data_IF_521548824019
#
_entry.id   IF_521548824019
#
_cell.length_a   1.000
_cell.length_b   1.000
_cell.length_c   1.000
_cell.angle_alpha   90.00
_cell.angle_beta   90.00
_cell.angle_gamma   90.00
#
_symmetry.space_group_name_H-M   'P 1'
#
loop_
_entity.id
_entity.type
_entity.pdbx_description
1 polymer ?
#
# COMPACT_ATOMS: atom_id res chain seq x y z
N UNK A 1 77.29 21.14 12.15
CA UNK A 1 76.38 21.37 12.46
C UNK A 1 75.83 22.42 11.28
N UNK A 2 74.88 21.66 10.51
CA UNK A 2 73.61 22.37 9.69
C UNK A 2 72.30 22.20 9.99
N UNK A 3 71.82 22.76 10.85
CA UNK A 3 70.16 22.48 10.98
C UNK A 3 69.45 23.07 9.66
N UNK A 4 68.32 22.77 9.69
CA UNK A 4 67.18 23.53 8.99
C UNK A 4 66.79 22.21 7.31
N UNK A 5 65.51 21.17 7.38
CA UNK A 5 64.26 22.12 8.00
C UNK A 5 63.04 20.78 8.16
N UNK A 6 62.46 20.39 8.89
CA UNK A 6 61.62 19.66 9.25
C UNK A 6 60.67 20.42 8.02
N UNK A 7 60.27 20.00 6.96
CA UNK A 7 58.81 20.72 6.14
C UNK A 7 57.49 20.00 7.06
N UNK A 8 57.27 20.61 8.13
CA UNK A 8 55.48 20.56 7.75
C UNK A 8 54.82 20.23 6.83
N UNK A 9 54.44 19.35 6.33
CA UNK A 9 53.34 18.82 5.38
C UNK A 9 52.22 18.47 6.39
N UNK A 10 51.86 19.76 6.74
CA UNK A 10 50.49 20.37 6.66
C UNK A 10 49.31 20.20 5.80
N UNK A 11 48.92 19.04 5.04
CA UNK A 11 48.67 18.76 4.37
C UNK A 11 46.86 18.70 4.93
N UNK A 12 45.93 19.65 5.26
CA UNK A 12 44.65 19.85 5.65
C UNK A 12 43.89 18.94 4.24
N UNK A 13 43.72 17.84 4.28
CA UNK A 13 42.72 17.33 3.41
C UNK A 13 41.54 18.19 3.42
N UNK A 14 40.98 18.67 3.29
CA UNK A 14 39.85 19.12 2.95
C UNK A 14 39.07 17.95 2.57
N UNK A 15 38.50 17.28 3.50
CA UNK A 15 37.39 16.82 3.47
C UNK A 15 36.29 17.13 2.02
N UNK A 16 36.52 16.20 1.14
CA UNK A 16 35.20 17.24 0.44
C UNK A 16 33.81 16.54 0.96
N UNK A 17 33.16 17.38 1.61
CA UNK A 17 32.18 17.30 2.50
C UNK A 17 31.03 17.11 1.30
N UNK A 18 30.44 16.00 0.61
CA UNK A 18 29.41 15.76 -0.50
C UNK A 18 28.16 17.13 -0.58
N UNK A 19 27.98 17.81 -1.15
CA UNK A 19 26.76 19.15 -0.91
C UNK A 19 25.87 18.05 -0.77
N UNK A 20 25.30 17.21 -1.00
CA UNK A 20 23.91 16.78 -0.32
C UNK A 20 24.26 16.57 1.21
N UNK A 21 25.23 16.06 1.85
CA UNK A 21 25.32 15.92 3.13
C UNK A 21 24.72 17.35 3.87
N UNK A 22 24.78 18.10 3.40
CA UNK A 22 24.58 19.36 3.99
C UNK A 22 23.12 20.39 3.93
N UNK A 23 22.12 19.08 2.82
CA UNK A 23 20.87 19.82 2.98
C UNK A 23 20.17 18.87 4.21
N UNK A 24 19.03 19.62 4.31
CA UNK A 24 17.98 19.12 5.29
C UNK A 24 17.10 17.75 4.42
N UNK A 25 17.01 17.31 5.67
CA UNK A 25 15.91 15.43 5.07
C UNK A 25 14.74 16.03 4.67
N UNK A 26 13.99 17.11 4.38
CA UNK A 26 12.81 17.88 3.42
C UNK A 26 13.49 18.14 1.98
N UNK A 27 14.88 19.13 2.13
CA UNK A 27 15.06 19.21 0.83
C UNK A 27 15.20 18.13 0.25
N UNK A 28 16.08 17.15 0.73
CA UNK A 28 16.61 16.00 0.23
C UNK A 28 15.29 14.85 -0.49
N UNK A 29 14.39 14.94 0.31
CA UNK A 29 13.12 14.03 0.09
C UNK A 29 12.56 14.82 -1.18
N UNK A 30 12.27 16.04 -0.79
CA UNK A 30 11.75 16.57 -2.38
C UNK A 30 12.60 16.41 -3.57
N UNK A 31 13.68 17.07 -3.03
CA UNK A 31 14.65 16.63 -4.69
C UNK A 31 14.52 15.13 -5.22
N UNK A 32 14.44 13.76 -4.13
CA UNK A 32 14.46 12.41 -4.53
C UNK A 32 12.93 12.60 -5.58
N UNK A 33 12.33 12.78 -4.60
CA UNK A 33 10.67 12.53 -5.75
C UNK A 33 10.48 13.63 -7.08
N UNK A 34 11.28 14.84 -6.98
CA UNK A 34 10.91 15.31 -7.96
C UNK A 34 11.75 14.75 -9.23
N UNK A 35 12.87 14.37 -8.93
CA UNK A 35 14.09 13.93 -10.08
C UNK A 35 13.17 12.50 -10.85
N UNK A 36 12.72 11.67 -10.03
CA UNK A 36 11.73 10.53 -11.15
C UNK A 36 12.69 9.47 -10.90
N UNK A 37 14.25 9.85 -10.58
CA UNK A 37 15.29 8.81 -11.03
C UNK A 37 15.83 7.82 -9.34
N UNK A 38 15.57 7.02 -9.38
CA UNK A 38 15.95 6.25 -7.81
C UNK A 38 17.30 5.51 -7.50
N UNK A 39 18.20 6.33 -8.74
CA UNK A 39 19.92 6.37 -8.61
C UNK A 39 20.40 7.15 -8.08
N UNK A 40 19.48 8.34 -8.08
CA UNK A 40 20.44 9.59 -7.11
C UNK A 40 20.26 9.44 -5.59
N UNK A 41 19.75 8.13 -5.03
CA UNK A 41 19.96 8.00 -3.38
C UNK A 41 21.34 7.48 -3.26
N UNK A 42 22.32 7.33 -4.54
CA UNK A 42 23.76 6.74 -4.56
C UNK A 42 24.23 7.60 -4.14
N UNK A 43 23.72 9.17 -4.22
CA UNK A 43 24.89 10.56 -4.41
C UNK A 43 25.33 10.44 -3.11
N UNK A 44 24.64 10.31 -1.88
CA UNK A 44 24.96 10.13 -0.93
C UNK A 44 24.27 9.20 0.66
N UNK A 45 25.20 9.01 1.72
CA UNK A 45 24.91 8.10 2.79
C UNK A 45 23.18 8.65 3.14
N UNK A 46 23.66 10.38 3.74
CA UNK A 46 22.29 11.36 4.02
C UNK A 46 21.26 10.51 3.36
N UNK A 47 21.45 10.89 1.64
CA UNK A 47 20.12 10.90 0.39
C UNK A 47 19.79 9.18 0.76
N UNK A 48 21.07 8.25 0.77
CA UNK A 48 19.89 6.87 0.83
C UNK A 48 19.54 6.92 2.40
N UNK A 49 19.58 7.06 3.11
CA UNK A 49 19.00 7.06 4.07
C UNK A 49 17.10 7.51 4.09
N UNK A 50 17.75 8.92 3.49
CA UNK A 50 15.83 9.52 3.22
C UNK A 50 15.49 8.98 2.37
N UNK A 51 15.57 8.55 0.84
CA UNK A 51 15.32 7.63 0.11
C UNK A 51 14.90 6.01 0.09
N UNK A 52 15.73 5.52 1.21
CA UNK A 52 14.93 4.16 1.58
C UNK A 52 13.88 4.48 3.08
N UNK A 53 13.52 5.43 3.52
CA UNK A 53 12.12 5.42 4.35
C UNK A 53 10.94 5.69 3.45
N UNK A 54 10.18 4.81 4.30
CA UNK A 54 8.78 4.45 3.94
C UNK A 54 8.17 5.04 3.43
N UNK A 55 7.94 6.51 3.89
CA UNK A 55 6.84 7.30 3.59
C UNK A 55 7.58 8.37 2.38
N UNK A 56 8.69 8.20 2.42
CA UNK A 56 9.48 8.68 0.71
C UNK A 56 9.67 8.12 -0.23
N UNK A 57 9.31 6.85 -0.08
CA UNK A 57 9.38 5.96 -1.35
C UNK A 57 7.55 5.48 -1.35
N UNK A 58 6.72 5.68 -0.27
CA UNK A 58 5.40 5.77 -1.45
C UNK A 58 4.82 6.97 -2.39
N UNK A 59 5.61 8.07 -1.50
CA UNK A 59 5.44 9.48 -1.86
C UNK A 59 6.61 9.28 -3.68
N UNK A 60 7.22 8.88 -3.70
CA UNK A 60 7.78 8.55 -4.93
C UNK A 60 7.34 7.59 -5.70
N UNK A 61 6.85 6.63 -5.47
CA UNK A 61 6.14 5.46 -6.07
C UNK A 61 4.49 6.10 -6.68
N UNK A 62 3.76 7.24 -5.53
CA UNK A 62 2.85 7.63 -6.30
C UNK A 62 2.80 8.35 -7.13
N UNK A 63 3.63 9.17 -6.90
CA UNK A 63 4.64 10.82 -8.12
C UNK A 63 5.07 10.15 -9.68
N UNK A 64 5.77 8.92 -9.47
CA UNK A 64 6.53 9.11 -10.69
C UNK A 64 5.75 7.58 -11.31
N UNK A 65 5.73 6.42 -10.40
CA UNK A 65 5.58 4.85 -10.65
C UNK A 65 3.75 4.52 -10.92
N UNK A 66 3.02 4.77 -10.06
CA UNK A 66 1.63 4.88 -10.21
C UNK A 66 1.00 5.30 -10.83
N UNK A 67 1.38 6.57 -11.24
CA UNK A 67 0.52 7.43 -12.09
C UNK A 67 0.78 7.23 -13.71
N UNK A 68 1.85 6.02 -13.71
CA UNK A 68 1.98 5.10 -15.29
C UNK A 68 2.21 3.73 -15.17
N UNK A 69 0.95 3.22 -15.08
CA UNK A 69 0.69 1.55 -14.51
C UNK A 69 1.74 0.76 -15.81
N UNK A 70 2.08 1.06 -17.00
CA UNK A 70 2.57 -0.17 -17.77
C UNK A 70 4.21 0.42 -17.59
N UNK A 71 4.42 1.47 -16.79
CA UNK A 71 5.83 1.63 -16.41
C UNK A 71 6.13 0.85 -15.31
N UNK A 72 5.21 0.79 -14.34
CA UNK A 72 5.67 0.35 -13.33
C UNK A 72 5.67 -1.25 -13.45
N UNK A 73 4.88 -1.73 -13.91
CA UNK A 73 4.86 -3.23 -14.60
C UNK A 73 6.03 -3.66 -15.28
N UNK A 74 6.37 -2.94 -16.57
CA UNK A 74 6.83 -3.58 -17.02
C UNK A 74 8.88 -3.10 -16.83
N UNK A 75 8.79 -1.99 -16.05
CA UNK A 75 10.36 -1.59 -16.09
C UNK A 75 10.70 -1.00 -14.72
N UNK A 76 9.93 -0.61 -13.93
CA UNK A 76 10.36 -0.20 -12.70
C UNK A 76 10.80 -1.07 -11.94
N UNK A 77 9.62 -1.90 -11.50
CA UNK A 77 9.77 -3.22 -10.81
C UNK A 77 10.46 -4.57 -11.09
N UNK A 78 10.64 -4.88 -12.17
CA UNK A 78 11.93 -5.27 -12.87
C UNK A 78 12.59 -5.34 -12.48
N UNK A 79 13.33 -3.72 -12.87
CA UNK A 79 14.78 -3.02 -12.36
C UNK A 79 14.96 -2.91 -10.93
N UNK A 80 13.85 -3.33 -10.08
CA UNK A 80 14.05 -3.04 -8.50
C UNK A 80 13.18 -3.87 -7.76
N UNK A 81 13.74 -5.27 -7.98
CA UNK A 81 12.92 -6.12 -7.44
C UNK A 81 12.79 -6.59 -5.79
N UNK A 82 13.90 -6.39 -5.00
CA UNK A 82 13.43 -5.49 -3.85
C UNK A 82 12.56 -4.91 -3.10
N UNK A 83 12.20 -3.89 -4.14
CA UNK A 83 11.08 -2.94 -3.68
C UNK A 83 10.07 -3.74 -4.14
N UNK A 84 9.64 -4.49 -4.94
CA UNK A 84 8.80 -5.21 -5.60
C UNK A 84 8.34 -6.67 -4.18
N UNK A 85 9.55 -6.79 -3.74
CA UNK A 85 9.24 -8.11 -2.60
C UNK A 85 8.92 -6.99 -0.85
N UNK A 86 9.18 -6.06 -0.75
CA UNK A 86 8.90 -4.71 0.24
C UNK A 86 7.50 -4.92 0.89
N UNK A 87 7.56 -5.57 2.02
CA UNK A 87 5.69 -5.47 2.87
C UNK A 87 5.24 -4.53 3.32
N UNK A 88 6.08 -3.92 4.01
CA UNK A 88 5.64 -2.59 4.31
C UNK A 88 5.29 -1.53 3.69
N UNK A 89 5.80 -1.75 2.62
CA UNK A 89 5.67 -0.35 1.35
C UNK A 89 4.42 -0.99 0.75
N UNK A 90 3.77 -2.63 0.32
CA UNK A 90 2.41 -2.27 0.29
C UNK A 90 1.71 -2.03 1.06
N UNK A 91 1.89 -2.58 2.64
CA UNK A 91 0.77 -1.71 3.42
C UNK A 91 1.08 -0.47 3.77
N UNK A 92 1.55 0.36 3.16
CA UNK A 92 1.58 1.44 3.43
C UNK A 92 0.99 2.25 1.80
N UNK A 93 1.02 1.85 0.43
CA UNK A 93 0.74 1.75 -0.53
C UNK A 93 -1.14 1.85 -0.01
N UNK A 94 -1.51 0.39 0.15
CA UNK A 94 -3.10 -0.28 0.48
C UNK A 94 -3.80 1.02 1.39
N UNK A 95 -2.87 1.54 2.28
CA UNK A 95 -3.73 2.55 3.53
C UNK A 95 -3.51 4.00 2.45
N UNK A 96 -2.91 4.45 1.33
CA UNK A 96 -2.99 5.31 0.34
C UNK A 96 -4.26 5.19 -0.85
N UNK A 97 -4.59 4.17 -0.71
CA UNK A 97 -5.95 3.73 -1.70
C UNK A 97 -5.48 3.28 -2.85
N UNK A 98 -4.24 3.28 -3.56
CA UNK A 98 -3.33 3.02 -4.45
C UNK A 98 -4.36 1.23 -4.64
N UNK A 99 -5.04 1.35 -6.40
CA UNK A 99 -6.22 0.73 -6.78
C UNK A 99 -5.14 -0.61 -6.73
N UNK A 100 -5.74 -1.68 -6.04
CA UNK A 100 -4.83 -3.10 -6.13
C UNK A 100 -4.46 -4.12 -7.15
N UNK A 101 -5.19 -3.97 -8.37
CA UNK A 101 -5.33 -4.78 -9.56
C UNK A 101 -4.54 -3.64 -10.31
N UNK A 102 -3.78 -2.49 -10.23
CA UNK A 102 -2.80 -1.38 -11.26
C UNK A 102 -1.88 -2.43 -11.47
N UNK A 103 -1.09 -2.13 -12.83
CA UNK A 103 0.05 -2.43 -12.92
C UNK A 103 0.53 -4.73 -12.87
N UNK A 104 -0.50 -4.96 -13.52
CA UNK A 104 -0.96 -6.14 -14.01
C UNK A 104 -0.02 -7.66 -13.10
N UNK A 105 0.86 -8.10 -14.02
CA UNK A 105 2.14 -9.14 -12.80
C UNK A 105 2.20 -8.63 -11.92
N UNK A 106 2.57 -7.46 -11.57
CA UNK A 106 3.69 -6.40 -10.48
C UNK A 106 2.25 -5.63 -9.59
N UNK A 107 1.01 -6.05 -10.04
CA UNK A 107 0.11 -5.33 -8.99
C UNK A 107 0.04 -5.66 -7.95
N UNK A 108 -0.77 -4.54 -6.53
CA UNK A 108 -0.33 -5.20 -5.21
C UNK A 108 -0.96 -6.27 -5.01
N UNK A 109 -2.26 -6.86 -5.56
CA UNK A 109 -2.50 -7.80 -5.66
C UNK A 109 -1.53 -9.09 -5.99
N UNK A 110 -1.46 -8.93 -6.80
CA UNK A 110 -0.31 -10.31 -7.46
C UNK A 110 0.93 -10.35 -6.43
N UNK A 111 1.52 -9.21 -6.02
CA UNK A 111 2.49 -9.22 -5.24
C UNK A 111 2.23 -9.77 -4.00
N UNK A 112 1.46 -9.34 -3.99
CA UNK A 112 0.98 -9.79 -2.43
C UNK A 112 1.31 -11.91 -2.11
N UNK A 113 0.25 -12.38 -3.07
CA UNK A 113 -0.11 -13.83 -3.12
C UNK A 113 1.72 -14.35 -3.79
N UNK A 114 2.04 -14.06 -4.57
CA UNK A 114 3.33 -14.46 -5.49
C UNK A 114 4.52 -14.01 -4.63
N UNK A 115 4.69 -12.97 -3.59
CA UNK A 115 5.60 -13.08 -2.70
C UNK A 115 5.09 -13.60 -0.98
N UNK A 116 4.11 -14.00 -0.55
CA UNK A 116 3.41 -14.57 0.25
C UNK A 116 3.30 -13.60 1.47
N UNK A 117 3.25 -12.11 1.18
CA UNK A 117 2.74 -11.14 2.30
C UNK A 117 1.58 -11.07 2.59
N UNK A 118 1.50 -11.64 3.98
CA UNK A 118 0.68 -12.09 4.97
C UNK A 118 0.47 -11.35 5.22
N UNK A 119 0.83 -9.93 5.80
CA UNK A 119 0.42 -8.67 6.78
C UNK A 119 -0.23 -8.02 5.96
N UNK A 120 0.38 -7.71 4.77
CA UNK A 120 -0.39 -6.87 3.39
C UNK A 120 -1.27 -7.81 2.78
N UNK A 121 -1.62 -9.21 2.93
CA UNK A 121 -2.97 -9.59 2.63
C UNK A 121 -3.67 -9.59 3.99
N UNK A 122 -3.55 -9.62 5.17
CA UNK A 122 -5.02 -9.32 5.89
C UNK A 122 -5.42 -7.87 6.15
N UNK A 123 -4.11 -7.05 5.88
CA UNK A 123 -4.51 -5.49 5.67
C UNK A 123 -5.50 -5.60 4.21
N UNK A 124 -5.00 -6.10 3.00
CA UNK A 124 -5.99 -5.67 2.30
C UNK A 124 -7.38 -6.32 2.26
N UNK A 125 -7.18 -7.11 2.71
CA UNK A 125 -8.83 -7.76 3.44
C UNK A 125 -9.69 -7.46 4.38
N UNK A 126 -9.12 -6.57 4.99
CA UNK A 126 -9.51 -5.28 6.17
C UNK A 126 -9.78 -4.08 5.42
N UNK A 127 -9.29 -3.76 4.42
CA UNK A 127 -9.97 -2.68 3.39
C UNK A 127 -11.50 -2.91 2.85
N UNK A 128 -12.12 -2.32 3.24
CA UNK A 128 -13.69 -2.05 2.35
C UNK A 128 -13.31 -0.44 1.83
N UNK A 129 -14.24 -0.13 0.95
CA UNK A 129 -15.01 0.97 0.44
C UNK A 129 -16.95 0.57 0.81
N UNK A 130 -17.40 1.69 0.62
CA UNK A 130 -18.64 2.09 0.89
C UNK A 130 -19.10 2.56 -0.36
N UNK A 131 -20.17 1.47 -1.23
CA UNK A 131 -20.72 1.32 -2.37
C UNK A 131 -22.66 1.76 -1.78
N UNK A 132 -22.84 3.49 -2.54
CA UNK A 132 -24.00 3.45 -2.49
C UNK A 132 -25.25 2.79 -3.04
N UNK A 133 -25.86 2.25 -2.63
CA UNK A 133 -26.83 1.68 -3.33
C UNK A 133 -28.56 2.71 -3.37
N UNK A 134 -29.37 1.80 -5.07
CA UNK A 134 -30.41 2.40 -4.29
C UNK A 134 -31.18 1.00 -4.24
N UNK A 135 -31.80 1.50 -2.85
CA UNK A 135 -32.58 0.88 -2.18
C UNK A 135 -34.30 1.33 -2.02
N UNK A 136 -35.47 0.47 -2.86
CA UNK A 136 -36.37 1.03 -2.14
C UNK A 136 -37.24 -0.40 -1.66
N UNK A 137 -38.10 0.19 -0.16
CA UNK A 137 -38.06 -0.96 0.55
C UNK A 137 -39.72 -1.68 -0.58
N UNK A 138 -39.64 -2.95 -0.03
CA UNK A 138 -40.86 -3.51 -0.90
C UNK A 138 -40.82 -4.19 -2.29
N UNK A 139 -39.45 -3.44 -2.53
CA UNK A 139 -39.40 -3.64 -4.45
C UNK A 139 -38.43 -5.20 -3.92
N UNK A 140 -38.67 -5.85 -5.03
CA UNK A 140 -37.55 -7.25 -5.01
C UNK A 140 -36.06 -6.84 -5.89
N UNK A 141 -35.31 -6.16 -4.62
CA UNK A 141 -33.84 -5.61 -4.56
C UNK A 141 -33.75 -6.53 -3.75
N UNK A 142 -32.60 -7.32 -4.70
CA UNK A 142 -31.52 -8.74 -4.67
C UNK A 142 -30.47 -8.19 -3.50
N UNK A 143 -30.45 -6.81 -3.20
CA UNK A 143 -29.17 -6.78 -2.00
C UNK A 143 -30.23 -5.67 -0.88
N UNK A 144 -30.21 -6.04 0.24
CA UNK A 144 -29.96 -5.11 0.76
C UNK A 144 -28.84 -4.65 1.93
N UNK A 145 -29.42 -3.17 2.06
CA UNK A 145 -28.28 -2.58 2.49
C UNK A 145 -28.10 -2.81 4.16
N UNK A 146 -26.53 -2.30 4.32
CA UNK A 146 -25.79 -2.33 4.94
C UNK A 146 -25.92 -1.60 6.47
N UNK A 147 -25.80 -0.32 5.49
CA UNK A 147 -26.03 0.73 6.14
C UNK A 147 -26.47 2.26 5.76
N UNK A 148 -27.13 2.59 6.90
CA UNK A 148 -28.46 3.89 6.22
C UNK A 148 -27.50 5.18 6.88
N UNK A 149 -27.33 6.02 6.23
CA UNK A 149 -26.27 7.34 6.65
C UNK A 149 -26.64 8.60 5.82
N UNK A 150 -27.05 9.92 5.94
CA UNK A 150 -27.30 11.43 5.89
C UNK A 150 -28.55 11.03 4.27
N UNK A 151 -29.27 10.19 4.67
CA UNK A 151 -30.52 9.85 3.50
C UNK A 151 -29.65 8.80 2.47
N UNK A 152 -28.99 8.28 2.78
CA UNK A 152 -28.47 7.34 1.79
C UNK A 152 -28.46 5.93 1.92
N UNK A 153 -28.07 4.76 1.56
CA UNK A 153 -28.32 3.46 1.48
C UNK A 153 -26.97 3.28 0.94
N UNK A 154 -25.50 2.19 2.10
CA UNK A 154 -24.42 1.61 1.37
C UNK A 154 -24.48 -0.07 1.65
N UNK A 155 -23.70 -0.34 0.77
CA UNK A 155 -23.04 -1.99 1.44
C UNK A 155 -21.10 -1.54 1.40
N UNK A 156 -21.01 -2.34 2.42
CA UNK A 156 -19.60 -2.27 2.65
C UNK A 156 -19.74 -3.35 1.79
N UNK A 157 -18.47 -3.02 0.34
CA UNK A 157 -17.25 -4.02 -0.40
C UNK A 157 -16.17 -3.86 -0.08
N UNK A 158 -15.45 -5.71 0.15
CA UNK A 158 -14.49 -5.74 0.20
C UNK A 158 -13.79 -4.99 -1.14
N UNK A 159 -12.35 -4.85 -0.80
CA UNK A 159 -11.78 -4.70 -2.18
C UNK A 159 -11.00 -5.78 -2.58
N UNK A 160 -11.26 -6.96 -2.06
CA UNK A 160 -11.45 -8.24 -2.71
C UNK A 160 -12.96 -8.83 -3.07
N UNK A 161 -12.84 -9.02 -4.35
CA UNK A 161 -14.30 -9.53 -4.44
C UNK A 161 -14.31 -11.57 -4.08
N UNK A 162 -15.19 -12.28 -3.65
CA UNK A 162 -15.34 -13.13 -2.91
C UNK A 162 -15.34 -14.42 -4.17
N UNK A 163 -15.83 -13.79 -5.02
CA UNK A 163 -15.91 -14.84 -6.27
C UNK A 163 -14.58 -15.26 -6.93
N UNK A 164 -13.27 -14.55 -6.44
CA UNK A 164 -12.14 -14.98 -7.38
C UNK A 164 -11.34 -15.83 -5.67
N UNK A 165 -11.96 -16.25 -4.73
CA UNK A 165 -11.46 -16.94 -3.88
C UNK A 165 -10.82 -18.46 -4.95
N UNK A 166 -11.39 -19.09 -5.07
CA UNK A 166 -11.27 -20.53 -5.80
C UNK A 166 -10.35 -20.09 -7.04
N UNK A 167 -10.51 -19.16 -8.15
CA UNK A 167 -8.88 -18.87 -8.92
C UNK A 167 -8.00 -18.78 -8.22
N UNK A 168 -7.94 -17.59 -7.02
CA UNK A 168 -7.00 -17.47 -6.60
C UNK A 168 -6.04 -18.51 -5.95
N UNK A 169 -6.64 -19.23 -5.56
CA UNK A 169 -6.25 -20.68 -4.64
C UNK A 169 -5.59 -21.78 -6.05
N UNK A 170 -5.84 -21.47 -6.87
CA UNK A 170 -5.52 -22.45 -8.05
C UNK A 170 -4.61 -21.46 -8.65
N UNK A 171 -4.43 -20.55 -8.67
CA UNK A 171 -3.56 -18.82 -10.09
C UNK A 171 -2.56 -19.21 -8.88
N UNK A 172 -2.44 -19.11 -7.22
CA UNK A 172 -1.20 -19.01 -6.82
C UNK A 172 -0.47 -20.58 -5.79
N UNK A 173 -1.60 -21.58 -6.13
CA UNK A 173 -1.19 -22.75 -5.87
C UNK A 173 -0.96 -22.55 -4.20
N UNK A 174 -2.55 -22.30 -3.40
CA UNK A 174 -2.18 -21.78 -2.09
C UNK A 174 -2.29 -23.14 -1.21
N UNK A 175 -2.83 -24.03 -2.26
CA UNK A 175 -3.34 -25.75 -1.41
C UNK A 175 -1.82 -26.08 -1.09
N UNK A 176 -0.93 -26.01 -1.67
CA UNK A 176 0.50 -26.19 -1.61
C UNK A 176 1.15 -25.57 -0.01
N UNK A 177 1.62 -26.96 0.83
CA UNK A 177 2.24 -26.84 2.08
C UNK A 177 2.67 -25.37 2.17
N UNK A 178 4.26 -24.78 1.15
CA UNK A 178 4.50 -23.84 1.71
C UNK A 178 3.32 -22.48 1.62
N UNK A 179 2.34 -22.70 1.11
CA UNK A 179 1.41 -21.86 1.30
C UNK A 179 0.34 -21.40 1.96
N UNK A 180 0.46 -22.46 3.04
CA UNK A 180 -1.36 -22.60 3.84
C UNK A 180 -0.97 -21.87 4.63
N UNK A 181 -0.17 -20.95 5.04
CA UNK A 181 -0.79 -19.64 5.82
C UNK A 181 -1.33 -18.84 5.16
N UNK A 182 -0.72 -18.40 3.81
CA UNK A 182 -1.84 -17.48 3.18
C UNK A 182 -3.16 -18.23 3.20
N UNK A 183 -3.20 -19.17 2.69
CA UNK A 183 -4.50 -19.94 2.33
C UNK A 183 -5.19 -19.45 3.50
N UNK A 184 -4.99 -20.32 4.40
CA UNK A 184 -5.74 -19.66 6.00
C UNK A 184 -6.04 -18.13 6.13
N UNK A 185 -4.94 -17.90 5.54
CA UNK A 185 -5.88 -16.06 6.01
C UNK A 185 -7.03 -15.86 5.19
N UNK A 186 -6.30 -16.39 3.39
CA UNK A 186 -7.51 -16.19 2.74
C UNK A 186 -8.96 -16.43 2.95
N UNK A 187 -9.17 -17.77 4.07
CA UNK A 187 -10.21 -18.40 4.26
C UNK A 187 -11.20 -17.75 4.98
N UNK A 188 -10.05 -17.19 6.31
CA UNK A 188 -10.87 -16.32 7.47
C UNK A 188 -11.31 -14.90 6.49
N UNK A 189 -11.82 -14.84 5.46
CA UNK A 189 -12.39 -13.27 4.60
C UNK A 189 -13.83 -12.90 5.36
N UNK A 190 -14.79 -14.29 5.17
CA UNK A 190 -16.30 -14.08 6.09
C UNK A 190 -15.49 -13.55 7.24
N UNK A 191 -15.22 -14.00 8.30
CA UNK A 191 -14.51 -13.30 9.88
C UNK A 191 -14.52 -12.32 9.72
N UNK A 192 -13.36 -11.54 9.22
CA UNK A 192 -13.02 -10.50 9.12
C UNK A 192 -14.25 -9.25 8.64
N UNK A 193 -14.94 -9.68 7.23
CA UNK A 193 -16.32 -8.83 6.68
C UNK A 193 -16.85 -8.88 8.23
N UNK A 194 -17.14 -9.60 8.84
CA UNK A 194 -17.90 -9.15 9.61
C UNK A 194 -17.62 -8.47 10.80
N UNK A 195 -16.78 -8.41 11.29
CA UNK A 195 -15.66 -7.65 12.38
C UNK A 195 -15.89 -6.12 11.37
N UNK A 196 -15.60 -5.60 10.50
CA UNK A 196 -15.53 -4.83 10.10
C UNK A 196 -16.79 -4.18 10.11
N UNK A 197 -17.80 -4.95 9.08
CA UNK A 197 -19.15 -4.27 10.06
C UNK A 197 -19.55 -3.81 11.16
N UNK A 198 -18.98 -4.88 12.46
CA UNK A 198 -19.05 -4.27 13.78
C UNK A 198 -18.15 -3.30 13.92
N UNK A 199 -16.44 -3.50 12.90
CA UNK A 199 -15.87 -1.84 13.71
C UNK A 199 -15.61 -1.12 13.18
N UNK A 200 -16.57 -0.71 11.85
CA UNK A 200 -17.05 0.28 11.31
C UNK A 200 -16.80 2.06 12.13
N UNK A 201 -17.13 1.78 13.27
CA UNK A 201 -17.74 2.82 14.42
C UNK A 201 -19.14 3.17 13.66
N UNK A 202 -19.84 2.36 13.75
CA UNK A 202 -21.33 2.48 13.14
C UNK A 202 -22.14 2.37 14.24
N UNK A 203 -22.67 3.30 14.71
CA UNK A 203 -23.71 2.98 16.32
C UNK A 203 -24.78 2.25 15.79
N UNK A 204 -25.22 1.59 16.76
CA UNK A 204 -26.52 0.52 16.59
C UNK A 204 -28.01 1.13 15.59
N UNK A 205 -27.58 2.59 15.47
CA UNK A 205 -28.84 3.00 14.73
C UNK A 205 -28.46 3.74 13.15
N UNK A 206 -27.19 3.44 13.06
CA UNK A 206 -27.00 3.64 11.49
C UNK A 206 -26.68 2.23 10.67
N UNK A 207 -26.60 1.20 11.49
CA UNK A 207 -27.20 -0.17 10.85
C UNK A 207 -28.49 -0.05 10.50
N UNK A 208 -28.77 -0.71 9.25
CA UNK A 208 -29.98 -1.34 8.49
C UNK A 208 -30.53 -1.80 9.30
N UNK A 209 -31.71 -1.68 9.99
CA UNK A 209 -32.87 -2.50 10.94
C UNK A 209 -33.53 -2.87 10.17
N UNK A 210 -34.57 -3.62 9.53
CA UNK A 210 -35.68 -3.61 8.40
C UNK A 210 -37.12 -3.06 9.37
N UNK A 211 -36.42 -3.63 11.01
CA UNK A 211 -37.94 -3.69 12.13
C UNK A 211 -37.49 -2.09 13.04
N UNK A 212 -36.14 -1.29 12.82
CA UNK A 212 -36.56 -0.08 13.58
C UNK A 212 -36.93 1.31 13.17
N UNK A 213 -37.51 1.17 11.83
CA UNK A 213 -37.93 2.70 11.01
C UNK A 213 -39.20 2.92 11.51
N UNK A 214 -38.92 4.06 11.94
CA UNK A 214 -40.06 5.19 11.61
C UNK A 214 -40.33 5.72 10.62
N UNK A 215 -41.82 4.83 10.12
CA UNK A 215 -42.36 5.49 9.00
C UNK A 215 -42.82 6.45 9.04
N UNK A 216 -42.51 7.57 8.78
CA UNK A 216 -43.26 9.08 8.43
C UNK A 216 -43.94 8.61 7.36
N UNK A 217 -45.29 8.82 7.57
CA UNK A 217 -46.33 8.76 6.60
C UNK A 217 -46.72 9.76 6.10
#
# INVERSE_FOLDING_TARGET
MTESVKENKNTTILECINPFEKLDENTLETIFILSGNPEISTLSIKFFRVAHYIPTQVKYLKRNIYARPEFAQSVFYPGHPKLAKKEELVIELLKQEIDIDQGGKNSIYNRIFKHKMNDALYTMLRMFKLEKITYTPGSGNKIEPYIFRNNEYYIVKSLMEEKKIKKIVEEFELYKDENIETLLILLDIRIIRHDLVKGCGISEEGLFLKEKRKVYI
#
